data_IF_062557859295
#
_entry.id   IF_062557859295
#
_cell.length_a   1.000
_cell.length_b   1.000
_cell.length_c   1.000
_cell.angle_alpha   90.00
_cell.angle_beta   90.00
_cell.angle_gamma   90.00
#
_symmetry.space_group_name_H-M   'P 1'
#
loop_
_entity.id
_entity.type
_entity.pdbx_description
1 polymer ?
#
# COMPACT_ATOMS: atom_id res chain seq x y z
N UNK A 1 -3.31 -11.89 -13.30
CA UNK A 1 -1.86 -11.69 -13.63
C UNK A 1 -1.79 -10.54 -12.60
N UNK A 2 -1.21 -10.97 -11.42
CA UNK A 2 -1.62 -9.24 -10.56
C UNK A 2 -0.01 -8.86 -10.51
N UNK A 3 -0.05 -7.76 -10.23
CA UNK A 3 0.98 -6.22 -10.16
C UNK A 3 1.10 -5.58 -8.88
N UNK A 4 2.36 -5.51 -8.79
CA UNK A 4 3.20 -4.63 -7.59
C UNK A 4 2.40 -5.26 -6.32
N UNK A 5 1.40 -6.21 -6.16
CA UNK A 5 1.18 -6.93 -5.04
C UNK A 5 0.13 -8.64 -5.32
N UNK A 6 0.90 -9.95 -4.36
CA UNK A 6 0.46 -10.76 -4.63
C UNK A 6 0.27 -11.47 -3.37
N UNK A 7 0.04 -12.46 -3.63
CA UNK A 7 0.07 -13.69 -2.13
C UNK A 7 0.99 -14.02 -1.48
N UNK A 8 2.40 -13.53 -2.27
CA UNK A 8 3.76 -13.94 -1.44
C UNK A 8 4.54 -12.26 -0.85
N UNK A 9 3.67 -11.24 -1.15
CA UNK A 9 4.32 -10.14 -0.75
C UNK A 9 4.04 -10.26 0.48
N UNK A 10 4.88 -9.52 1.40
CA UNK A 10 5.19 -10.11 3.08
C UNK A 10 5.04 -8.63 3.21
N UNK A 11 3.81 -8.13 3.87
CA UNK A 11 3.43 -6.74 4.49
C UNK A 11 3.62 -6.26 5.98
N UNK A 12 4.17 -4.84 6.31
CA UNK A 12 4.18 -4.74 7.41
C UNK A 12 3.09 -3.20 7.44
N UNK A 13 2.65 -2.77 8.99
CA UNK A 13 1.72 -2.00 9.00
C UNK A 13 2.93 -0.72 9.81
N UNK A 14 2.64 0.45 9.20
CA UNK A 14 3.36 1.31 10.46
C UNK A 14 2.57 2.23 10.80
N UNK A 15 2.54 2.43 12.21
CA UNK A 15 1.71 2.82 13.17
C UNK A 15 0.40 2.04 13.09
N UNK A 16 0.91 0.38 13.69
CA UNK A 16 0.59 -0.66 13.87
C UNK A 16 -0.39 -0.53 14.76
N UNK A 17 -0.42 -0.26 16.00
CA UNK A 17 -0.86 -0.32 17.46
C UNK A 17 -2.06 1.04 17.47
N UNK A 18 -1.63 1.91 16.31
CA UNK A 18 -2.79 2.84 16.42
C UNK A 18 -4.46 2.64 15.99
N UNK A 19 -5.45 3.33 16.05
CA UNK A 19 -6.46 2.51 16.17
C UNK A 19 -7.14 2.63 14.31
N UNK A 20 -6.32 3.48 13.69
CA UNK A 20 -6.54 2.77 12.09
C UNK A 20 -5.69 1.76 11.48
N UNK A 21 -4.57 2.08 11.90
CA UNK A 21 -3.28 1.11 11.61
C UNK A 21 -3.78 -0.31 12.11
N UNK A 22 -4.65 -0.60 13.09
CA UNK A 22 -4.63 -1.68 13.84
C UNK A 22 -6.37 -2.31 13.03
N UNK A 23 -7.20 -1.76 12.92
CA UNK A 23 -8.12 -1.64 12.16
C UNK A 23 -8.41 -2.21 11.11
N UNK A 24 -7.33 -1.28 10.21
CA UNK A 24 -6.85 -1.84 8.59
C UNK A 24 -6.57 -2.79 8.36
N UNK A 25 -5.44 -3.33 9.71
CA UNK A 25 -4.56 -4.23 9.51
C UNK A 25 -5.62 -5.63 9.90
N UNK A 26 -6.39 -5.84 10.64
CA UNK A 26 -7.27 -6.96 10.95
C UNK A 26 -7.86 -7.32 9.34
N UNK A 27 -8.73 -6.13 8.87
CA UNK A 27 -9.35 -6.05 7.44
C UNK A 27 -8.40 -7.08 6.87
N UNK A 28 -6.87 -6.35 6.39
CA UNK A 28 -6.20 -7.03 5.81
C UNK A 28 -5.85 -8.74 5.62
N UNK A 29 -5.50 -8.95 6.68
CA UNK A 29 -5.46 -10.03 7.52
C UNK A 29 -6.80 -11.37 7.57
N UNK A 30 -7.43 -11.11 7.31
CA UNK A 30 -9.46 -11.15 6.96
C UNK A 30 -9.40 -11.27 5.82
N UNK A 31 -8.73 -10.68 4.91
CA UNK A 31 -8.93 -10.82 3.56
C UNK A 31 -7.97 -11.75 2.75
N UNK A 32 -6.85 -12.15 3.65
CA UNK A 32 -5.48 -13.34 3.36
C UNK A 32 -4.37 -12.51 3.11
N UNK A 33 -4.06 -11.01 3.25
CA UNK A 33 -3.12 -10.30 3.42
C UNK A 33 -2.25 -11.31 3.98
N UNK A 34 -1.01 -11.23 3.68
CA UNK A 34 0.70 -11.75 4.23
C UNK A 34 0.69 -10.67 5.28
N UNK A 35 0.57 -10.27 6.21
CA UNK A 35 0.43 -9.18 7.04
C UNK A 35 1.38 -10.03 8.32
N UNK A 36 3.33 -9.30 8.21
CA UNK A 36 3.89 -10.20 8.55
C UNK A 36 4.40 -9.47 10.23
N UNK A 37 3.76 -8.41 10.50
CA UNK A 37 4.16 -7.07 11.47
C UNK A 37 4.23 -5.94 11.14
N UNK A 38 4.54 -5.01 12.37
CA UNK A 38 4.06 -4.20 12.18
C UNK A 38 5.05 -2.84 13.03
N UNK A 39 5.10 -1.47 13.11
CA UNK A 39 6.30 -0.56 13.53
C UNK A 39 5.36 0.32 14.31
N UNK A 40 5.82 0.25 14.77
CA UNK A 40 5.56 1.75 16.45
C UNK A 40 6.42 1.80 17.23
N UNK A 41 6.69 3.34 17.21
CA UNK A 41 7.59 3.54 17.59
C UNK A 41 7.53 3.90 19.37
N UNK A 42 8.71 3.03 20.42
CA UNK A 42 8.78 2.60 21.62
C UNK A 42 7.81 1.56 22.11
N UNK A 43 7.35 0.73 21.09
CA UNK A 43 6.75 -0.66 21.27
C UNK A 43 7.35 -1.79 20.77
N UNK A 44 8.38 -1.17 20.40
CA UNK A 44 9.07 -3.07 20.00
C UNK A 44 9.19 -3.78 20.87
N UNK A 45 9.36 -5.26 20.41
CA UNK A 45 9.49 -5.90 20.81
C UNK A 45 7.78 -6.74 21.93
N UNK A 46 6.66 -6.04 21.87
CA UNK A 46 5.68 -5.94 22.09
C UNK A 46 4.76 -7.49 20.75
N UNK A 47 3.55 -7.57 21.02
CA UNK A 47 2.89 -8.37 19.87
C UNK A 47 1.35 -7.73 19.88
N UNK A 48 0.99 -7.42 18.90
CA UNK A 48 -0.23 -6.91 18.19
C UNK A 48 -1.06 -7.35 17.18
N UNK A 49 -2.16 -7.84 17.59
CA UNK A 49 -2.87 -9.16 16.21
C UNK A 49 -2.02 -10.26 16.14
N UNK A 50 -1.64 -10.67 17.35
CA UNK A 50 -0.65 -12.20 17.22
C UNK A 50 0.67 -12.02 16.28
N UNK A 51 1.17 -10.50 15.96
CA UNK A 51 2.00 -10.34 15.23
C UNK A 51 3.05 -9.88 15.78
N UNK A 52 4.40 -9.37 15.91
CA UNK A 52 5.50 -8.61 16.20
C UNK A 52 5.50 -7.39 15.84
N UNK A 53 5.79 -6.36 16.91
CA UNK A 53 5.99 -4.91 16.82
C UNK A 53 7.05 -4.64 16.84
N UNK A 54 7.75 -4.06 15.72
CA UNK A 54 9.48 -3.08 16.11
C UNK A 54 9.28 -2.06 16.23
N UNK A 55 10.50 -1.47 16.36
CA UNK A 55 10.31 0.17 16.74
C UNK A 55 10.88 0.56 15.38
N UNK A 56 11.48 0.37 14.20
CA UNK A 56 11.97 0.58 13.15
C UNK A 56 11.19 -0.07 12.19
N UNK A 57 11.31 0.10 10.96
CA UNK A 57 11.14 -0.52 9.55
C UNK A 57 12.45 -1.84 9.27
N UNK A 58 13.55 -0.91 9.37
CA UNK A 58 14.82 -1.70 9.30
C UNK A 58 14.97 -2.71 10.27
N UNK A 59 14.62 -2.71 11.52
CA UNK A 59 14.25 -4.04 12.35
C UNK A 59 13.21 -4.68 11.72
N UNK A 60 11.83 -4.70 11.35
CA UNK A 60 11.40 -5.34 10.87
C UNK A 60 11.95 -5.76 9.60
N UNK A 61 12.48 -5.46 8.60
CA UNK A 61 13.39 -5.90 7.54
C UNK A 61 14.25 -6.63 7.70
N UNK A 62 15.12 -6.57 8.07
CA UNK A 62 16.30 -7.37 8.73
C UNK A 62 15.60 -9.12 9.38
N UNK A 63 14.24 -8.78 9.84
CA UNK A 63 13.65 -9.97 10.70
C UNK A 63 12.71 -10.64 9.88
N UNK A 64 11.96 -10.13 9.51
CA UNK A 64 10.91 -10.18 8.35
C UNK A 64 10.96 -10.45 6.75
N UNK A 65 11.93 -10.38 6.01
CA UNK A 65 12.18 -10.46 4.83
C UNK A 65 10.91 -9.52 4.39
N UNK A 66 10.84 -8.45 4.48
CA UNK A 66 9.42 -6.94 4.33
C UNK A 66 9.70 -6.64 2.91
N UNK A 67 8.74 -6.82 2.31
CA UNK A 67 9.19 -6.35 0.68
C UNK A 67 7.60 -5.35 0.74
N UNK A 68 6.54 -5.02 1.07
CA UNK A 68 5.33 -3.83 1.16
C UNK A 68 5.36 -3.19 2.57
N UNK A 69 4.70 -1.88 2.61
CA UNK A 69 4.46 -1.57 3.85
C UNK A 69 3.47 -0.87 3.97
N UNK A 70 2.41 -0.47 4.60
CA UNK A 70 1.26 0.21 4.41
C UNK A 70 1.13 1.20 5.82
N UNK A 71 1.08 2.62 5.42
CA UNK A 71 1.41 3.82 6.15
C UNK A 71 0.01 4.24 6.71
N UNK A 72 -0.25 4.45 7.81
CA UNK A 72 -1.35 4.60 8.69
C UNK A 72 -0.85 5.48 10.09
N UNK A 73 0.13 6.40 10.00
CA UNK A 73 0.91 7.23 10.80
C UNK A 73 -0.01 8.73 10.72
N UNK A 74 0.19 9.70 11.47
CA UNK A 74 -0.27 10.77 11.21
C UNK A 74 0.32 11.77 10.46
N UNK A 75 -0.41 13.00 9.75
CA UNK A 75 0.31 13.41 8.92
C UNK A 75 1.78 14.10 9.02
N UNK A 76 1.57 14.97 10.10
CA UNK A 76 3.35 15.09 10.40
C UNK A 76 4.55 14.39 10.65
N UNK A 77 4.06 12.71 10.65
CA UNK A 77 4.72 11.92 11.01
C UNK A 77 5.00 10.91 9.56
N UNK A 78 4.21 10.90 8.27
CA UNK A 78 3.87 10.16 7.58
C UNK A 78 5.25 10.77 6.37
N UNK A 79 5.64 11.69 6.41
CA UNK A 79 6.88 11.66 5.80
C UNK A 79 7.97 11.05 6.51
N UNK A 80 8.69 11.17 7.00
CA UNK A 80 9.33 10.13 7.78
C UNK A 80 9.06 9.06 8.03
N UNK A 81 7.99 8.66 7.70
CA UNK A 81 7.76 7.33 7.76
C UNK A 81 7.74 6.82 6.16
N UNK A 82 7.96 7.27 5.44
CA UNK A 82 8.08 6.74 3.86
C UNK A 82 9.64 7.39 3.52
N UNK A 83 10.16 7.88 4.15
CA UNK A 83 11.54 7.98 4.02
C UNK A 83 12.57 6.98 4.28
N UNK A 84 11.67 6.94 6.28
CA UNK A 84 12.14 5.43 6.47
C UNK A 84 11.98 4.28 5.65
N UNK A 85 11.11 3.99 5.18
CA UNK A 85 10.80 2.76 4.31
C UNK A 85 11.57 2.64 3.35
N UNK A 86 11.99 3.70 2.48
CA UNK A 86 12.58 4.30 1.38
C UNK A 86 13.71 4.01 1.95
N UNK A 87 15.30 4.15 2.79
CA UNK A 87 16.03 3.94 3.47
C UNK A 87 16.29 2.56 3.72
N UNK A 88 14.83 1.93 4.47
CA UNK A 88 15.23 0.45 4.75
C UNK A 88 15.50 -0.33 3.64
N UNK A 89 15.35 0.04 2.34
CA UNK A 89 14.78 -0.27 0.60
C UNK A 89 13.66 -1.37 0.53
N UNK A 90 12.65 -0.50 1.62
CA UNK A 90 10.59 -1.85 1.00
C UNK A 90 10.99 -1.17 -0.73
N UNK A 91 10.58 -2.21 -1.27
CA UNK A 91 10.51 -2.20 -2.42
C UNK A 91 8.56 -1.48 -2.84
N UNK A 92 7.98 -1.39 -1.67
CA UNK A 92 6.55 -1.29 -1.83
C UNK A 92 5.95 -0.28 -0.59
N UNK A 93 6.11 1.00 -1.27
CA UNK A 93 5.21 1.65 0.16
C UNK A 93 3.56 2.58 -0.25
N UNK A 94 2.99 2.09 0.56
CA UNK A 94 1.79 2.74 0.74
C UNK A 94 0.98 3.48 1.42
N UNK A 95 1.30 4.65 1.28
CA UNK A 95 0.98 5.40 2.46
C UNK A 95 -0.95 5.77 2.02
N UNK A 96 -1.09 6.09 3.21
CA UNK A 96 -2.91 5.65 3.10
C UNK A 96 -3.32 7.21 3.36
N UNK A 97 -2.47 7.98 4.50
CA UNK A 97 -2.48 9.47 5.43
C UNK A 97 -2.46 10.98 4.33
N UNK A 98 -3.40 11.69 4.70
CA UNK A 98 -3.79 12.52 4.06
C UNK A 98 -3.25 13.90 4.77
N UNK A 99 -3.50 14.71 3.99
CA UNK A 99 -2.83 15.81 4.45
C UNK A 99 -1.08 16.48 4.83
N UNK A 100 -0.50 15.47 4.43
CA UNK A 100 0.92 15.91 4.57
C UNK A 100 1.05 16.88 3.76
N UNK A 101 2.12 17.86 4.23
CA UNK A 101 2.49 18.75 4.09
C UNK A 101 3.24 18.80 2.80
N UNK A 102 3.24 19.76 1.41
CA UNK A 102 4.01 19.61 0.38
C UNK A 102 5.40 20.11 0.14
N UNK A 103 5.82 20.51 1.26
CA UNK A 103 7.33 20.69 1.59
C UNK A 103 8.19 19.36 2.01
N UNK A 104 7.36 18.47 2.59
CA UNK A 104 7.95 16.95 3.19
C UNK A 104 7.81 15.93 2.11
N UNK A 105 6.79 16.02 1.71
CA UNK A 105 6.54 15.25 -0.03
C UNK A 105 7.85 15.48 -0.86
N UNK A 106 7.97 16.91 -0.94
CA UNK A 106 8.97 17.28 -2.31
C UNK A 106 10.49 16.58 -1.54
N UNK A 107 10.62 16.58 -0.35
CA UNK A 107 11.98 15.60 0.20
C UNK A 107 11.91 14.31 -0.20
N UNK A 108 10.80 13.82 0.30
CA UNK A 108 10.24 12.47 -0.28
C UNK A 108 10.31 12.32 -0.95
N UNK A 109 9.66 12.84 -2.67
CA UNK A 109 10.16 12.87 -4.00
C UNK A 109 11.77 12.48 -3.94
N UNK A 110 12.69 13.55 -3.58
CA UNK A 110 14.21 13.85 -3.94
C UNK A 110 14.55 12.35 -3.07
N UNK A 111 14.23 12.26 -2.38
CA UNK A 111 14.64 10.47 -1.62
C UNK A 111 14.17 9.49 -2.69
N UNK A 112 12.89 9.66 -3.23
CA UNK A 112 12.80 7.95 -4.23
C UNK A 112 13.19 7.96 -5.47
N UNK A 113 13.18 9.13 -5.84
CA UNK A 113 13.92 9.34 -7.37
C UNK A 113 15.58 8.44 -7.01
N UNK A 114 16.29 8.62 -6.12
CA UNK A 114 17.27 7.89 -5.65
C UNK A 114 17.69 6.69 -5.06
N UNK A 115 16.22 6.07 -5.05
CA UNK A 115 16.03 4.53 -4.75
C UNK A 115 15.15 3.84 -5.61
N UNK A 116 14.84 2.21 -5.53
CA UNK A 116 14.34 1.64 -6.24
C UNK A 116 13.01 1.35 -5.53
N UNK A 117 12.41 1.90 -4.69
CA UNK A 117 11.06 1.62 -3.87
C UNK A 117 10.15 3.23 -4.98
N UNK A 118 9.03 2.16 -4.50
CA UNK A 118 7.81 2.42 -5.58
C UNK A 118 6.67 2.98 -4.26
N UNK A 119 6.45 4.23 -4.41
CA UNK A 119 5.44 5.17 -3.58
C UNK A 119 3.70 5.10 -3.89
N UNK A 120 3.13 4.55 -3.65
CA UNK A 120 1.54 4.69 -4.04
C UNK A 120 1.06 5.49 -3.01
N UNK A 121 0.45 7.02 -3.30
CA UNK A 121 0.25 7.82 -2.02
C UNK A 121 0.55 9.07 -2.01
N UNK A 122 0.97 9.94 -1.37
CA UNK A 122 -0.03 9.81 -0.35
C UNK A 122 -1.66 9.96 -0.66
N UNK A 123 -2.54 10.03 0.26
CA UNK A 123 -3.95 10.22 0.34
C UNK A 123 -4.71 8.92 -0.26
N UNK A 124 -4.35 7.89 -0.25
CA UNK A 124 -4.80 6.80 -1.61
C UNK A 124 -5.55 6.05 -0.68
N UNK A 125 -6.38 4.91 -1.61
CA UNK A 125 -7.50 4.20 -0.67
C UNK A 125 -6.33 2.55 -0.82
N UNK A 126 -5.38 2.78 -1.46
CA UNK A 126 -4.36 1.70 -1.79
C UNK A 126 -4.58 0.84 -3.11
N UNK A 127 -3.81 -0.32 -2.87
CA UNK A 127 -3.69 -1.57 -3.67
C UNK A 127 -4.27 -2.92 -3.30
N UNK A 128 -5.27 -3.43 -4.25
CA UNK A 128 -5.93 -4.61 -4.26
C UNK A 128 -5.24 -5.53 -5.03
N UNK A 129 -4.92 -7.09 -5.19
CA UNK A 129 -4.86 -7.92 -6.15
C UNK A 129 -6.39 -9.61 -5.66
N UNK A 130 -7.31 -8.74 -5.99
CA UNK A 130 -8.53 -9.61 -5.82
C UNK A 130 -8.03 -11.45 -5.38
N UNK A 131 -8.65 -11.81 -4.74
CA UNK A 131 -7.73 -12.76 -3.46
C UNK A 131 -6.83 -13.39 -3.26
N UNK A 132 -5.69 -12.55 -3.22
CA UNK A 132 -4.60 -12.39 -3.33
C UNK A 132 -3.71 -11.44 -1.90
N UNK A 133 -4.09 -10.00 -2.01
CA UNK A 133 -3.55 -9.31 -0.92
C UNK A 133 -4.46 -7.61 -1.37
N UNK A 134 -4.53 -7.27 -0.17
CA UNK A 134 -4.85 -6.17 0.10
C UNK A 134 -4.39 -5.12 0.58
N UNK A 135 -3.79 -4.30 0.55
CA UNK A 135 -3.27 -2.68 1.50
C UNK A 135 -3.25 -1.77 0.82
N UNK A 136 -4.03 -1.22 2.13
CA UNK A 136 -4.85 0.32 1.90
C UNK A 136 -6.50 -0.24 2.54
N UNK A 137 -7.39 0.47 2.37
CA UNK A 137 -8.63 0.98 2.88
C UNK A 137 -9.51 0.46 1.93
N UNK A 138 -9.63 -0.10 0.40
CA UNK A 138 -10.34 -0.11 -0.32
C UNK A 138 -11.44 -1.55 0.56
N UNK A 139 -12.31 -1.96 0.02
CA UNK A 139 -13.41 -2.71 0.59
C UNK A 139 -13.05 -4.05 -0.35
N UNK A 140 -12.98 -5.10 0.42
CA UNK A 140 -12.57 -6.05 -0.55
C UNK A 140 -13.62 -7.09 -0.68
N UNK A 141 -14.53 -6.83 -0.67
CA UNK A 141 -16.12 -7.65 -1.09
C UNK A 141 -16.99 -6.99 -2.51
N UNK A 142 -16.45 -5.83 -2.45
CA UNK A 142 -16.91 -5.96 -4.08
C UNK A 142 -15.96 -6.14 -5.13
N UNK A 143 -14.45 -6.47 -5.01
CA UNK A 143 -13.25 -6.80 -6.13
C UNK A 143 -13.52 -8.34 -5.85
N UNK A 144 -13.32 -8.86 -8.08
CA UNK A 144 -13.63 -10.18 -7.80
C UNK A 144 -12.29 -10.19 -8.99
N UNK A 145 -11.82 -11.95 -8.88
CA UNK A 145 -10.79 -11.60 -9.59
C UNK A 145 -11.11 -11.89 -11.09
N UNK A 146 -9.71 -11.11 -12.17
CA UNK A 146 -10.61 -11.50 -13.45
C UNK A 146 -9.20 -10.23 -14.30
N UNK A 147 -9.86 -9.69 -15.10
CA UNK A 147 -8.80 -9.20 -16.43
C UNK A 147 -8.42 -7.82 -16.28
N UNK A 148 -9.46 -7.09 -15.91
CA UNK A 148 -9.82 -5.58 -15.73
C UNK A 148 -8.61 -5.13 -14.74
N UNK A 149 -7.71 -4.10 -15.22
CA UNK A 149 -6.66 -3.37 -14.52
C UNK A 149 -6.99 -1.91 -14.28
N UNK A 150 -7.33 -1.67 -12.66
CA UNK A 150 -7.93 0.00 -13.00
C UNK A 150 -6.61 0.95 -12.17
N UNK A 151 -6.51 1.58 -12.05
CA UNK A 151 -5.25 2.90 -11.51
C UNK A 151 -6.39 4.10 -11.80
N UNK A 152 -6.51 4.99 -10.68
CA UNK A 152 -7.36 6.15 -10.40
C UNK A 152 -6.48 7.12 -9.75
N UNK A 153 -6.99 8.09 -9.56
CA UNK A 153 -6.67 9.22 -8.63
C UNK A 153 -7.80 9.64 -7.36
N UNK A 154 -9.11 9.04 -8.13
CA UNK A 154 -10.15 9.13 -7.17
C UNK A 154 -10.64 7.89 -6.67
N UNK A 155 -10.59 8.22 -5.21
CA UNK A 155 -11.18 7.54 -4.07
C UNK A 155 -12.75 6.50 -4.81
N UNK A 156 -13.63 7.19 -4.64
CA UNK A 156 -14.97 7.18 -5.12
C UNK A 156 -15.55 6.33 -6.27
N UNK A 157 -14.64 7.25 -7.47
CA UNK A 157 -14.77 6.68 -9.06
C UNK A 157 -14.12 5.03 -9.02
N UNK A 158 -12.83 5.09 -7.98
CA UNK A 158 -12.23 3.49 -8.35
C UNK A 158 -13.60 2.45 -7.43
N UNK A 159 -14.08 3.16 -6.79
CA UNK A 159 -15.31 1.80 -6.24
C UNK A 159 -16.09 1.71 -7.34
N UNK A 160 -16.67 2.52 -7.50
CA UNK A 160 -17.56 2.79 -9.02
C UNK A 160 -17.46 1.52 -10.14
N UNK A 161 -16.25 2.01 -10.78
CA UNK A 161 -15.39 1.02 -11.66
C UNK A 161 -15.32 -0.15 -11.45
N UNK A 162 -14.57 -0.46 -10.01
CA UNK A 162 -14.66 -2.01 -9.36
C UNK A 162 -16.19 -2.63 -9.42
N UNK A 163 -16.95 -2.02 -9.28
CA UNK A 163 -18.44 -2.49 -8.77
C UNK A 163 -18.88 -2.99 -10.03
N UNK A 164 -18.93 -1.84 -11.33
CA UNK A 164 -19.50 -2.27 -12.25
C UNK A 164 -18.78 -3.37 -12.93
N UNK A 165 -17.23 -3.52 -13.09
CA UNK A 165 -16.65 -4.20 -14.06
C UNK A 165 -16.69 -5.78 -13.03
N UNK A 166 -16.93 -6.37 -11.61
CA UNK A 166 -17.52 -6.95 -11.29
C UNK A 166 -18.65 -7.31 -11.31
N UNK A 167 -20.04 -6.87 -11.73
CA UNK A 167 -21.03 -7.19 -11.67
C UNK A 167 -21.20 -7.59 -13.10
N UNK A 168 -20.61 -7.01 -14.02
CA UNK A 168 -20.27 -6.99 -15.46
C UNK A 168 -19.06 -8.48 -15.80
N UNK A 169 -19.18 -9.36 -14.71
CA UNK A 169 -18.52 -10.53 -15.00
C UNK A 169 -17.08 -10.72 -15.28
N UNK A 170 -16.19 -9.41 -15.75
CA UNK A 170 -15.17 -8.63 -16.05
C UNK A 170 -13.93 -8.87 -14.73
N UNK A 171 -14.17 -8.01 -13.23
CA UNK A 171 -13.36 -8.79 -12.22
C UNK A 171 -11.93 -7.68 -12.83
N UNK A 172 -10.98 -7.65 -12.00
CA UNK A 172 -9.96 -7.00 -11.82
C UNK A 172 -9.26 -7.87 -11.86
N UNK A 173 -7.82 -7.52 -12.25
CA UNK A 173 -6.36 -8.43 -12.36
C UNK A 173 -5.73 -7.72 -11.43
N UNK A 174 -5.98 -6.22 -10.93
CA UNK A 174 -5.42 -5.42 -9.94
C UNK A 174 -6.02 -4.11 -9.92
N UNK A 175 -6.17 -3.89 -8.59
CA UNK A 175 -6.64 -1.60 -8.72
C UNK A 175 -6.11 -1.32 -7.50
N UNK A 176 -5.77 -0.32 -8.42
CA UNK A 176 -4.81 0.74 -7.39
C UNK A 176 -5.25 2.18 -7.67
N UNK A 177 -5.41 2.77 -6.34
CA UNK A 177 -5.68 4.01 -6.07
C UNK A 177 -4.35 4.68 -5.97
N UNK A 178 -4.28 5.72 -6.80
CA UNK A 178 -2.45 6.69 -6.52
C UNK A 178 -2.87 7.85 -5.50
N UNK A 179 -3.89 7.76 -5.13
CA UNK A 179 -3.91 9.23 -4.27
C UNK A 179 -4.61 11.07 -4.92
N UNK A 180 -5.06 11.51 -4.21
CA UNK A 180 -5.42 12.65 -4.79
C UNK A 180 -4.37 14.15 -4.61
N UNK A 181 -3.39 14.28 -3.76
CA UNK A 181 -2.77 14.98 -3.45
C UNK A 181 -1.84 15.34 -4.46
N UNK A 182 -1.31 16.79 -4.65
CA UNK A 182 -0.56 17.50 -5.72
C UNK A 182 0.90 16.76 -5.84
N UNK A 183 1.44 16.37 -5.12
CA UNK A 183 2.95 15.63 -4.90
C UNK A 183 2.67 13.82 -4.51
N UNK A 184 2.41 13.47 -4.97
CA UNK A 184 1.81 11.82 -5.16
C UNK A 184 3.85 10.97 -5.91
N UNK A 185 3.67 9.66 -5.41
CA UNK A 185 4.60 8.60 -5.18
C UNK A 185 4.91 8.53 -7.33
N UNK A 186 4.22 7.67 -7.55
CA UNK A 186 4.13 7.37 -8.67
C UNK A 186 2.97 7.90 -9.35
N UNK A 187 3.06 8.29 -10.60
CA UNK A 187 2.06 8.34 -11.75
C UNK A 187 1.19 7.14 -12.17
N UNK A 188 0.04 7.44 -12.62
CA UNK A 188 -1.15 7.05 -13.45
C UNK A 188 -0.30 6.47 -14.63
N UNK A 189 0.63 6.92 -15.51
CA UNK A 189 1.56 6.61 -16.80
C UNK A 189 2.12 5.71 -16.57
N UNK A 190 3.01 5.86 -15.09
CA UNK A 190 4.10 4.70 -14.28
C UNK A 190 3.06 3.23 -14.33
N UNK A 191 1.94 3.65 -13.41
CA UNK A 191 1.35 2.02 -13.19
C UNK A 191 0.58 1.74 -14.31
N UNK A 192 0.14 2.36 -15.63
CA UNK A 192 -0.53 1.73 -17.00
C UNK A 192 0.51 1.00 -17.70
N UNK A 193 1.68 1.71 -17.28
CA UNK A 193 2.77 0.68 -18.41
C UNK A 193 2.85 -1.19 -18.06
N UNK A 194 2.61 -0.71 -15.81
CA UNK A 194 2.93 -1.91 -15.47
C UNK A 194 1.92 -3.10 -15.92
N UNK A 195 0.42 -2.45 -15.80
CA UNK A 195 -0.71 -3.24 -16.57
C UNK A 195 -1.07 -3.56 -17.97
N UNK A 196 0.31 -2.63 -18.98
CA UNK A 196 0.15 -3.16 -20.14
C UNK A 196 1.34 -4.34 -20.12
N UNK A 197 0.76 -5.85 -19.89
CA UNK A 197 1.52 -6.79 -20.00
C UNK A 197 1.75 -6.89 -21.53
N UNK A 198 3.10 -7.20 -22.14
CA UNK A 198 2.96 -7.55 -23.34
C UNK A 198 2.31 -8.76 -24.03
N UNK A 199 1.01 -8.90 -24.37
CA UNK A 199 0.77 -9.79 -25.07
C UNK A 199 1.76 -10.77 -26.00
N UNK A 200 2.50 -11.27 -25.65
CA UNK A 200 3.14 -12.54 -26.10
C UNK A 200 2.43 -13.05 -27.75
N UNK A 201 2.31 -12.57 -28.44
CA UNK A 201 1.67 -13.11 -29.56
C UNK A 201 2.82 -14.09 -30.44
#
# INVERSE_FOLDING_TARGET
>A
MSILVNKNTRVICQGFTGAHGTFHSEEAIKYGTNLVGGVTPKKGGQKHLELPVFNTVIEAKNELDVNATMIYVPAKFAANAIIEAIEASVELIVCITEGIPVQDMLKVKQKLEKSKSKLIGPNCPGIITPDECKIGIMPGNIHKKGSVGIVSRSGTLTYEAVDQTSKNGLGQSTCTGIGGDPINGTRSEEHTSELQSPLDI
#
